data_IF_221096832677
#
_entry.id   IF_221096832677
#
_cell.length_a   1.000
_cell.length_b   1.000
_cell.length_c   1.000
_cell.angle_alpha   90.00
_cell.angle_beta   90.00
_cell.angle_gamma   90.00
#
_symmetry.space_group_name_H-M   'P 1'
#
loop_
_entity.id
_entity.type
_entity.pdbx_description
1 polymer ?
#
# COMPACT_ATOMS: atom_id res chain seq x y z
N UNK A 1 -17.69 -21.19 9.45
CA UNK A 1 -16.45 -20.53 9.13
C UNK A 1 -16.65 -19.15 9.58
N UNK A 2 -16.29 -18.04 10.91
CA UNK A 2 -16.70 -17.12 11.31
C UNK A 2 -16.26 -16.03 10.38
N UNK A 3 -16.84 -15.36 9.60
CA UNK A 3 -15.52 -14.15 9.11
C UNK A 3 -15.25 -13.38 10.02
N UNK A 4 -14.65 -12.06 9.21
CA UNK A 4 -14.09 -10.69 10.73
C UNK A 4 -14.95 -10.16 11.37
N UNK A 5 -14.43 -9.71 12.36
CA UNK A 5 -15.24 -9.52 13.28
C UNK A 5 -15.64 -7.70 13.18
N UNK A 6 -16.62 -7.22 13.26
CA UNK A 6 -17.04 -6.25 13.20
C UNK A 6 -17.93 -5.78 14.36
N UNK A 7 -17.29 -4.72 15.10
CA UNK A 7 -18.09 -3.99 16.67
C UNK A 7 -18.45 -2.72 16.15
N UNK A 8 -19.71 -2.72 16.54
CA UNK A 8 -21.11 -1.87 15.74
C UNK A 8 -21.34 -1.11 17.01
N UNK A 9 -21.41 -0.29 16.96
CA UNK A 9 -21.27 0.98 18.24
C UNK A 9 -22.86 2.23 17.82
N UNK A 10 -23.93 1.75 18.35
CA UNK A 10 -24.95 3.07 17.94
C UNK A 10 -25.81 2.55 19.06
N UNK A 11 -26.72 3.66 19.96
CA UNK A 11 -27.02 4.03 20.77
C UNK A 11 -28.59 3.62 20.57
N UNK A 12 -29.60 3.61 19.11
CA UNK A 12 -30.79 3.01 18.53
C UNK A 12 -30.29 1.49 18.70
N UNK A 13 -30.98 1.02 19.59
CA UNK A 13 -31.07 -0.30 19.20
C UNK A 13 -32.09 -1.00 18.46
N UNK A 14 -33.00 -0.66 17.98
CA UNK A 14 -33.40 -1.11 16.59
C UNK A 14 -32.47 -0.99 15.21
N UNK A 15 -31.75 0.23 15.03
CA UNK A 15 -31.19 0.77 14.18
C UNK A 15 -29.57 -0.10 14.10
N UNK A 16 -28.93 -0.32 15.13
CA UNK A 16 -27.96 -1.59 15.29
C UNK A 16 -28.37 -3.20 15.44
N UNK A 17 -29.73 -3.39 15.83
CA UNK A 17 -30.17 -4.67 14.88
C UNK A 17 -29.94 -5.12 13.55
N UNK A 18 -31.20 -4.42 13.23
CA UNK A 18 -31.14 -4.41 11.36
C UNK A 18 -29.52 -4.13 11.14
N UNK A 19 -28.72 -3.34 11.30
CA UNK A 19 -27.21 -3.24 10.52
C UNK A 19 -26.67 -4.59 10.93
N UNK A 20 -26.56 -4.85 12.36
CA UNK A 20 -25.82 -6.54 12.59
C UNK A 20 -26.67 -7.39 11.50
N UNK A 21 -27.67 -7.63 11.24
CA UNK A 21 -28.54 -8.28 10.22
C UNK A 21 -28.36 -8.53 9.21
N UNK A 22 -27.45 -7.42 8.52
CA UNK A 22 -27.45 -7.42 7.41
C UNK A 22 -25.92 -7.70 6.96
N UNK A 23 -24.77 -7.17 8.27
CA UNK A 23 -23.50 -7.54 8.42
C UNK A 23 -23.51 -9.15 8.71
N UNK A 24 -24.15 -10.03 9.33
CA UNK A 24 -24.30 -11.08 9.40
C UNK A 24 -24.28 -11.92 8.18
N UNK A 25 -25.65 -11.47 7.27
CA UNK A 25 -25.63 -12.15 6.30
C UNK A 25 -24.96 -11.92 5.06
N UNK A 26 -24.24 -10.65 5.50
CA UNK A 26 -22.93 -10.32 4.71
C UNK A 26 -21.81 -11.31 5.13
N UNK A 27 -21.74 -12.19 6.29
CA UNK A 27 -20.74 -12.96 6.28
C UNK A 27 -19.60 -12.53 7.33
N UNK A 28 -20.09 -11.35 7.83
CA UNK A 28 -19.30 -11.20 9.16
C UNK A 28 -19.98 -11.73 10.61
N UNK A 29 -18.48 -11.44 11.44
CA UNK A 29 -19.13 -11.61 12.98
C UNK A 29 -19.50 -10.79 13.29
N UNK A 30 -20.47 -10.03 14.05
CA UNK A 30 -20.95 -8.84 14.85
C UNK A 30 -20.98 -8.82 16.36
N UNK A 31 -20.08 -7.65 16.99
CA UNK A 31 -20.84 -7.62 18.38
C UNK A 31 -21.17 -5.98 18.66
N UNK A 32 -21.73 -6.08 19.67
CA UNK A 32 -22.47 -4.58 20.04
C UNK A 32 -22.10 -3.54 21.41
N UNK A 33 -21.86 -2.36 20.85
CA UNK A 33 -21.96 -1.58 22.14
C UNK A 33 -23.18 -0.72 22.16
N UNK A 34 -23.88 -0.47 22.95
CA UNK A 34 -24.90 0.53 23.08
C UNK A 34 -24.33 1.96 23.06
N UNK A 35 -23.11 1.97 23.61
CA UNK A 35 -22.46 3.70 24.10
C UNK A 35 -21.03 3.60 23.91
N UNK A 36 -20.44 4.82 24.15
CA UNK A 36 -18.88 4.92 24.01
C UNK A 36 -18.18 4.68 25.05
N UNK A 37 -18.81 4.15 25.79
CA UNK A 37 -17.92 3.52 27.06
C UNK A 37 -17.54 2.32 26.95
N UNK A 38 -19.02 1.67 26.89
CA UNK A 38 -19.29 -0.12 26.03
C UNK A 38 -18.16 -0.08 25.26
N UNK A 39 -17.91 0.55 24.02
CA UNK A 39 -17.32 0.53 23.04
C UNK A 39 -15.57 0.13 23.45
N UNK A 40 -15.30 0.99 24.08
CA UNK A 40 -14.09 1.27 24.74
C UNK A 40 -13.49 0.20 25.08
N UNK A 41 -14.38 -0.50 26.45
CA UNK A 41 -14.05 -1.77 26.91
C UNK A 41 -14.32 -2.96 26.18
N UNK A 42 -15.19 -2.66 25.76
CA UNK A 42 -15.05 -3.83 25.01
C UNK A 42 -13.86 -4.30 23.88
N UNK A 43 -13.44 -3.13 23.25
CA UNK A 43 -12.48 -2.92 22.25
C UNK A 43 -11.09 -3.34 22.91
N UNK A 44 -10.90 -2.88 24.09
CA UNK A 44 -9.43 -3.27 24.81
C UNK A 44 -10.05 -4.28 25.57
N UNK A 45 -10.92 -5.04 25.57
CA UNK A 45 -10.84 -6.44 25.89
C UNK A 45 -10.15 -7.84 24.37
N UNK A 46 -11.05 -7.17 23.76
CA UNK A 46 -10.63 -7.63 21.91
C UNK A 46 -10.89 -6.61 20.76
N UNK A 47 -9.40 -6.80 20.49
CA UNK A 47 -10.37 -5.72 19.46
C UNK A 47 -10.84 -6.43 17.61
N UNK A 48 -11.87 -5.64 17.53
CA UNK A 48 -12.30 -5.85 16.29
C UNK A 48 -11.59 -5.74 14.98
N UNK A 49 -12.02 -6.47 13.87
CA UNK A 49 -11.74 -6.28 12.66
C UNK A 49 -11.69 -4.79 12.15
N UNK A 50 -13.19 -4.04 12.83
CA UNK A 50 -13.51 -2.75 12.38
C UNK A 50 -14.35 -2.29 12.71
N UNK A 51 -14.68 -1.00 13.41
CA UNK A 51 -15.75 -0.41 14.11
C UNK A 51 -16.58 0.11 13.38
N UNK A 52 -17.66 0.08 12.98
CA UNK A 52 -18.77 0.54 12.75
C UNK A 52 -19.48 1.82 13.88
N UNK A 53 -19.09 2.98 13.94
CA UNK A 53 -19.15 4.25 14.92
C UNK A 53 -20.27 5.32 14.77
N UNK A 54 -21.36 5.11 15.45
CA UNK A 54 -22.50 6.31 15.25
C UNK A 54 -21.62 7.81 15.47
N UNK A 55 -21.44 8.51 15.33
CA UNK A 55 -21.29 10.05 15.32
C UNK A 55 -22.00 10.67 16.48
N UNK A 56 -23.09 10.32 16.58
CA UNK A 56 -24.09 11.26 17.52
C UNK A 56 -24.50 9.94 18.42
N UNK A 57 -24.08 9.92 19.54
CA UNK A 57 -24.36 9.22 20.75
C UNK A 57 -24.31 9.79 22.12
N UNK A 58 -25.41 9.65 23.17
CA UNK A 58 -25.55 10.52 24.17
C UNK A 58 -23.91 10.31 25.14
N UNK A 59 -23.86 11.17 25.99
CA UNK A 59 -22.23 10.94 26.92
C UNK A 59 -21.63 11.39 26.32
N UNK A 60 -20.67 10.14 25.61
CA UNK A 60 -19.60 10.06 25.19
C UNK A 60 -20.35 10.12 23.64
N UNK A 61 -19.58 11.01 22.73
CA UNK A 61 -20.15 10.63 21.37
C UNK A 61 -19.22 10.25 20.39
N UNK A 62 -19.41 9.51 19.05
CA UNK A 62 -18.37 8.77 18.12
C UNK A 62 -16.92 9.59 17.68
N UNK A 63 -17.20 11.06 17.55
CA UNK A 63 -15.33 11.22 17.48
C UNK A 63 -15.12 11.33 18.64
N UNK A 64 -15.57 11.86 20.39
CA UNK A 64 -14.60 11.60 21.48
C UNK A 64 -14.12 10.23 21.67
N UNK A 65 -14.99 9.19 21.01
CA UNK A 65 -14.39 7.61 21.35
C UNK A 65 -13.29 7.46 19.92
N UNK A 66 -13.38 7.90 18.97
CA UNK A 66 -12.44 8.30 17.84
C UNK A 66 -11.03 8.13 18.40
N UNK A 67 -11.78 9.58 19.03
CA UNK A 67 -10.14 10.57 19.65
C UNK A 67 -9.54 9.86 20.44
N UNK A 68 -10.19 8.84 21.56
CA UNK A 68 -9.63 7.98 22.23
C UNK A 68 -8.85 6.69 22.04
N UNK A 69 -9.44 6.16 20.96
CA UNK A 69 -9.08 5.03 20.24
C UNK A 69 -7.14 5.44 19.91
N UNK A 70 -7.66 6.96 19.05
CA UNK A 70 -6.21 7.55 18.00
C UNK A 70 -4.96 7.65 19.09
N UNK A 71 -5.95 8.19 20.56
CA UNK A 71 -4.61 8.20 21.18
C UNK A 71 -4.45 6.65 22.29
N UNK A 72 -4.84 5.66 22.08
CA UNK A 72 -4.59 4.83 23.09
C UNK A 72 -3.83 3.70 21.03
N UNK A 73 -2.28 3.08 21.89
CA UNK A 73 -1.52 2.95 21.18
C UNK A 73 -2.22 1.01 20.87
N UNK A 74 -3.19 0.80 21.69
CA UNK A 74 -3.36 -0.83 21.51
C UNK A 74 -4.82 -0.28 20.29
N UNK A 75 -5.37 0.60 20.41
CA UNK A 75 -7.04 0.83 19.72
C UNK A 75 -6.39 1.63 18.29
N UNK A 76 -5.43 2.20 18.16
CA UNK A 76 -5.30 3.09 16.99
C UNK A 76 -5.31 2.90 15.27
N UNK A 77 -5.05 1.50 15.60
CA UNK A 77 -4.86 0.65 14.06
C UNK A 77 -6.02 -0.06 13.80
N UNK A 78 -7.46 -0.07 14.71
CA UNK A 78 -8.55 -0.18 14.59
C UNK A 78 -9.40 0.45 13.43
N UNK A 79 -9.83 0.07 12.35
CA UNK A 79 -10.44 1.11 11.07
C UNK A 79 -11.50 1.07 11.87
N UNK A 80 -12.16 2.68 11.37
CA UNK A 80 -13.32 3.02 11.75
C UNK A 80 -14.06 3.89 10.60
N UNK A 81 -15.19 2.75 10.60
CA UNK A 81 -16.46 3.77 9.38
C UNK A 81 -17.63 4.08 10.57
N UNK A 82 -17.60 5.66 10.67
CA UNK A 82 -18.56 6.27 10.70
C UNK A 82 -19.93 6.38 10.34
N UNK A 83 -20.93 5.87 10.94
CA UNK A 83 -22.31 5.85 10.68
C UNK A 83 -22.83 7.33 11.16
N UNK A 84 -23.84 7.96 10.53
CA UNK A 84 -24.45 9.46 10.61
C UNK A 84 -25.85 9.27 10.22
N UNK A 85 -26.53 10.02 11.00
CA UNK A 85 -28.04 10.43 10.33
C UNK A 85 -27.83 11.83 9.70
N UNK A 86 -27.04 12.45 9.75
CA UNK A 86 -26.75 13.36 8.64
C UNK A 86 -26.06 13.48 7.74
N UNK A 87 -26.45 14.01 6.55
CA UNK A 87 -25.66 13.72 4.92
C UNK A 87 -25.38 14.71 4.69
N UNK A 88 -24.89 15.67 5.79
CA UNK A 88 -24.20 17.09 4.78
C UNK A 88 -22.63 16.46 4.02
N UNK A 89 -21.95 17.41 3.62
CA UNK A 89 -20.77 17.00 2.55
C UNK A 89 -19.98 17.34 3.80
N UNK A 90 -20.27 18.56 4.46
CA UNK A 90 -19.26 18.93 5.11
C UNK A 90 -19.05 18.01 7.11
N UNK A 91 -20.10 17.20 7.00
CA UNK A 91 -19.40 16.46 8.63
C UNK A 91 -18.99 15.18 8.00
N UNK A 92 -18.60 14.72 6.73
CA UNK A 92 -18.08 13.61 5.74
C UNK A 92 -16.43 13.90 5.76
N UNK A 93 -16.33 15.65 5.11
CA UNK A 93 -15.46 15.83 4.89
C UNK A 93 -14.99 16.02 6.23
N UNK A 94 -15.06 16.57 7.40
CA UNK A 94 -14.89 16.38 8.79
C UNK A 94 -14.45 15.10 9.42
N UNK A 95 -15.32 14.18 9.46
CA UNK A 95 -14.74 12.54 9.71
C UNK A 95 -13.78 12.07 9.09
N UNK A 96 -13.31 12.62 7.58
CA UNK A 96 -12.25 12.04 6.80
C UNK A 96 -10.63 13.02 7.42
N UNK A 97 -11.17 13.72 7.34
CA UNK A 97 -10.13 15.31 8.00
C UNK A 97 -9.61 14.41 9.73
N UNK A 98 -10.63 14.02 10.15
CA UNK A 98 -10.19 13.43 11.61
C UNK A 98 -9.10 11.74 11.59
N UNK A 99 -8.98 11.28 10.05
CA UNK A 99 -8.53 10.32 10.01
C UNK A 99 -8.91 9.13 10.33
N UNK A 100 -10.85 9.09 9.75
CA UNK A 100 -11.26 7.79 9.52
C UNK A 100 -11.30 7.04 8.39
N UNK A 101 -11.37 5.75 8.59
CA UNK A 101 -11.17 5.05 7.28
C UNK A 101 -11.94 5.26 5.97
N UNK A 102 -13.21 5.15 6.72
CA UNK A 102 -14.74 5.32 6.11
C UNK A 102 -15.85 6.50 6.43
N UNK A 103 -16.67 6.93 5.43
CA UNK A 103 -18.11 7.30 6.37
C UNK A 103 -19.06 7.11 5.71
N UNK A 104 -20.32 6.10 6.00
CA UNK A 104 -21.53 6.12 5.73
C UNK A 104 -22.88 6.62 6.65
N UNK A 105 -23.38 7.14 5.94
CA UNK A 105 -24.88 7.50 5.75
C UNK A 105 -26.02 6.59 6.49
N UNK A 106 -26.68 6.68 7.61
CA UNK A 106 -27.37 5.87 8.44
C UNK A 106 -28.65 5.16 7.49
N UNK A 107 -28.82 5.89 6.52
CA UNK A 107 -29.95 5.70 5.32
C UNK A 107 -29.53 5.27 3.96
N UNK A 108 -28.18 4.92 4.20
CA UNK A 108 -27.52 3.48 2.90
C UNK A 108 -27.65 2.54 2.42
N UNK A 109 -27.87 2.22 1.51
CA UNK A 109 -28.53 1.07 0.86
C UNK A 109 -27.14 0.46 1.54
N UNK A 110 -27.94 -0.97 2.09
CA UNK A 110 -27.29 -2.30 3.04
C UNK A 110 -26.12 -3.01 2.64
N UNK A 111 -26.16 -3.16 0.72
CA UNK A 111 -25.50 -2.98 0.07
C UNK A 111 -23.79 -2.44 -0.60
N UNK A 112 -24.18 -0.74 -0.21
CA UNK A 112 -23.25 0.10 0.03
C UNK A 112 -22.76 -0.47 1.05
N UNK A 113 -23.67 -0.44 2.16
CA UNK A 113 -22.27 -0.95 3.60
C UNK A 113 -21.35 -1.46 4.05
N UNK A 114 -21.83 -3.27 3.04
CA UNK A 114 -21.22 -4.19 2.95
C UNK A 114 -20.22 -3.79 2.07
N UNK A 115 -20.25 -3.14 1.12
CA UNK A 115 -19.14 -2.84 -0.16
C UNK A 115 -17.73 -1.92 0.88
N UNK A 116 -18.70 -1.02 1.31
CA UNK A 116 -17.53 -0.20 2.03
C UNK A 116 -16.51 -0.70 3.15
N UNK A 117 -17.42 -1.67 4.27
CA UNK A 117 -16.77 -2.50 5.05
C UNK A 117 -16.01 -3.13 4.72
N UNK A 118 -16.07 -3.79 3.47
CA UNK A 118 -15.22 -4.61 2.68
C UNK A 118 -13.83 -4.47 2.35
N UNK A 119 -14.18 -3.04 1.70
CA UNK A 119 -13.20 -2.49 1.20
C UNK A 119 -12.27 -1.68 2.35
N UNK A 120 -12.85 -1.71 3.15
CA UNK A 120 -11.69 -0.77 4.20
C UNK A 120 -10.96 -1.90 4.95
N UNK A 121 -11.37 -3.33 4.74
CA UNK A 121 -10.74 -4.50 5.85
C UNK A 121 -9.86 -4.82 4.76
N UNK A 122 -10.24 -4.91 3.10
CA UNK A 122 -8.97 -5.02 2.11
C UNK A 122 -7.96 -4.23 2.25
N UNK A 123 -8.18 -2.69 2.28
CA UNK A 123 -6.89 -1.75 2.80
C UNK A 123 -6.54 -2.20 3.77
N UNK A 124 -7.02 -2.84 4.61
CA UNK A 124 -5.85 -3.65 5.58
C UNK A 124 -5.03 -4.40 5.05
N UNK A 125 -3.74 -4.30 5.74
CA UNK A 125 -2.37 -5.23 5.51
C UNK A 125 -3.00 -6.11 7.09
N UNK A 126 -3.24 -7.33 6.95
CA UNK A 126 -3.23 -8.24 8.09
C UNK A 126 -2.49 -7.82 9.53
N UNK A 127 -2.91 -7.49 10.18
CA UNK A 127 -2.70 -7.36 11.89
C UNK A 127 -2.25 -8.04 12.11
N UNK A 128 -0.85 -8.44 12.39
CA UNK A 128 0.06 -9.05 13.37
C UNK A 128 0.91 -8.77 13.75
N UNK A 129 0.87 -7.74 14.91
CA UNK A 129 2.01 -7.32 15.64
C UNK A 129 3.28 -6.45 15.42
N UNK A 130 3.15 -5.56 15.77
CA UNK A 130 4.61 -4.29 15.54
C UNK A 130 4.25 -3.26 14.50
N UNK A 131 3.66 -1.97 15.34
CA UNK A 131 4.39 -0.74 15.85
C UNK A 131 4.59 -0.05 14.00
N UNK A 132 3.52 0.11 12.89
CA UNK A 132 3.71 1.13 12.11
C UNK A 132 4.50 2.42 12.82
N UNK A 133 5.48 2.70 12.78
CA UNK A 133 5.74 3.78 13.17
C UNK A 133 6.03 4.98 12.03
N UNK A 134 5.29 5.08 10.59
CA UNK A 134 5.13 6.19 9.55
C UNK A 134 4.03 5.36 8.36
N UNK A 135 3.40 6.04 7.63
CA UNK A 135 2.62 5.33 6.26
C UNK A 135 2.69 6.67 5.54
N UNK A 136 2.82 7.05 4.29
CA UNK A 136 2.65 7.73 3.31
C UNK A 136 2.42 7.20 1.45
N UNK A 137 3.05 8.45 1.04
CA UNK A 137 2.91 8.06 -0.07
C UNK A 137 4.37 8.34 -1.02
N UNK A 138 4.66 7.21 -2.19
CA UNK A 138 6.26 7.50 -2.68
C UNK A 138 5.37 8.52 -4.18
N UNK A 139 6.47 9.37 -4.25
CA UNK A 139 6.39 10.34 -5.82
C UNK A 139 5.36 10.72 -6.01
N UNK A 140 5.13 11.84 -7.54
CA UNK A 140 4.28 13.01 -7.17
C UNK A 140 4.50 13.91 -6.10
N UNK A 141 3.21 14.65 -5.61
CA UNK A 141 3.57 15.31 -4.80
C UNK A 141 3.71 14.56 -3.11
N UNK A 142 4.22 13.18 -2.58
CA UNK A 142 4.66 12.86 -1.96
C UNK A 142 6.09 12.83 -1.82
N UNK A 143 6.89 11.94 -0.87
CA UNK A 143 8.25 11.84 -0.26
C UNK A 143 8.81 11.04 -1.37
N UNK A 144 10.43 11.43 -1.71
CA UNK A 144 10.98 10.37 -2.73
C UNK A 144 11.36 9.23 -1.70
N UNK A 145 11.99 8.06 -2.36
CA UNK A 145 12.84 6.68 -2.13
C UNK A 145 13.84 7.25 -0.89
N UNK A 146 14.55 8.12 -2.16
CA UNK A 146 15.63 8.50 -0.94
C UNK A 146 15.90 9.05 -0.02
N UNK A 147 15.01 10.38 -0.05
CA UNK A 147 14.57 11.13 1.54
C UNK A 147 14.11 10.34 2.17
N UNK A 148 13.39 9.65 2.19
CA UNK A 148 12.67 8.41 2.79
C UNK A 148 13.75 7.20 4.06
N UNK A 149 14.38 6.56 2.84
CA UNK A 149 15.81 6.05 3.34
C UNK A 149 16.17 6.86 4.08
N UNK A 150 16.97 8.05 3.54
CA UNK A 150 18.40 8.63 4.04
C UNK A 150 17.21 9.13 5.68
N UNK A 151 15.95 9.57 6.08
CA UNK A 151 15.45 9.54 7.15
C UNK A 151 15.40 8.07 7.85
N UNK A 152 14.70 6.86 7.54
CA UNK A 152 15.35 6.00 8.31
C UNK A 152 16.57 5.79 8.35
N UNK A 153 17.74 6.02 8.27
CA UNK A 153 19.19 5.40 8.07
C UNK A 153 19.29 6.81 9.23
N UNK A 154 18.60 7.44 9.18
CA UNK A 154 19.09 8.62 10.35
C UNK A 154 19.05 8.17 11.15
N UNK A 155 17.99 7.56 11.36
CA UNK A 155 17.25 6.80 13.01
C UNK A 155 18.10 5.77 13.71
N UNK A 156 18.97 5.21 12.95
CA UNK A 156 19.64 4.37 13.72
C UNK A 156 18.74 3.03 14.01
N UNK A 157 17.24 2.83 14.25
CA UNK A 157 16.36 1.97 14.50
C UNK A 157 15.78 1.15 13.32
N UNK A 158 16.08 -0.08 13.77
CA UNK A 158 15.78 -1.29 13.31
C UNK A 158 14.08 -1.05 12.72
N UNK A 159 13.67 -1.04 10.97
CA UNK A 159 12.65 -0.79 10.49
C UNK A 159 12.48 -1.30 9.39
N UNK A 160 11.49 -1.48 8.87
CA UNK A 160 11.21 -2.21 7.41
C UNK A 160 10.19 -1.48 6.70
N UNK A 161 10.37 -1.06 5.83
CA UNK A 161 10.17 0.03 4.89
C UNK A 161 8.81 -1.45 4.06
N UNK A 162 7.40 -1.33 3.28
CA UNK A 162 7.07 -1.97 2.84
C UNK A 162 6.22 -0.94 1.80
N UNK A 163 6.49 -1.29 0.20
CA UNK A 163 5.91 -0.90 -0.69
C UNK A 163 4.42 -2.30 -1.30
N UNK A 164 3.34 -1.91 -0.50
CA UNK A 164 2.58 -2.84 -0.35
C UNK A 164 2.02 -3.04 -2.14
N UNK A 165 2.18 -2.51 -3.20
CA UNK A 165 1.54 -2.29 -4.40
C UNK A 165 2.35 -3.39 -4.58
N UNK A 166 3.74 -2.85 -5.06
CA UNK A 166 4.84 -3.29 -5.69
C UNK A 166 5.02 -4.90 -5.37
N UNK A 167 4.75 -5.09 -3.60
CA UNK A 167 5.00 -6.32 -3.21
C UNK A 167 6.42 -5.93 -2.79
N UNK A 168 6.97 -5.16 -2.38
CA UNK A 168 8.89 -4.87 -2.34
C UNK A 168 8.70 -4.42 -0.60
N UNK A 169 10.06 -5.41 -0.25
CA UNK A 169 10.68 -4.36 1.08
C UNK A 169 11.82 -3.99 1.20
N UNK A 170 12.31 -3.10 1.78
CA UNK A 170 13.24 -2.71 2.39
C UNK A 170 13.55 -2.66 4.01
N UNK A 171 14.52 -3.27 4.20
CA UNK A 171 14.70 -3.45 5.92
C UNK A 171 16.02 -2.14 6.10
N UNK A 172 16.19 -2.11 7.17
CA UNK A 172 17.11 -0.51 7.93
C UNK A 172 17.04 -0.70 9.08
N UNK A 173 18.53 -1.10 9.33
CA UNK A 173 19.21 -1.04 10.67
C UNK A 173 20.27 -0.90 11.42
N UNK A 174 20.32 -0.14 12.42
CA UNK A 174 21.85 0.44 12.78
C UNK A 174 22.51 1.34 11.60
N UNK A 175 21.94 2.11 10.96
CA UNK A 175 22.07 3.09 10.06
C UNK A 175 22.62 2.24 8.57
N UNK A 176 22.16 1.24 8.46
CA UNK A 176 22.44 0.75 7.23
C UNK A 176 20.83 0.06 6.74
N UNK A 177 21.27 -0.28 5.31
CA UNK A 177 20.20 -1.08 4.35
C UNK A 177 20.78 -2.91 4.95
N UNK A 178 20.10 -3.41 5.16
CA UNK A 178 20.36 -4.49 5.18
C UNK A 178 19.94 -6.10 4.72
N UNK A 179 18.70 -5.60 3.99
CA UNK A 179 18.06 -5.94 3.42
C UNK A 179 16.81 -5.64 2.11
N UNK A 180 17.05 -6.35 1.32
CA UNK A 180 15.58 -5.73 0.64
C UNK A 180 15.30 -7.16 -0.34
N UNK A 181 13.79 -6.96 -0.72
CA UNK A 181 13.63 -7.89 -1.42
C UNK A 181 12.17 -6.99 -2.18
N UNK A 182 12.33 -7.90 -3.22
CA UNK A 182 11.34 -8.05 -4.79
C UNK A 182 10.84 -8.86 -5.32
N UNK A 183 9.78 -9.73 -5.72
CA UNK A 183 9.63 -10.87 -6.08
C UNK A 183 10.50 -11.35 -5.73
N UNK A 184 11.11 -12.36 -6.88
CA UNK A 184 12.34 -12.87 -6.74
C UNK A 184 13.45 -12.72 -6.44
N UNK A 185 13.97 -11.15 -6.19
CA UNK A 185 15.12 -10.57 -6.39
C UNK A 185 15.21 -10.47 -4.94
N UNK A 186 16.38 -10.59 -4.43
CA UNK A 186 16.97 -10.19 -3.28
C UNK A 186 18.48 -9.15 -2.62
N UNK A 187 18.58 -8.36 -1.78
CA UNK A 187 19.88 -7.79 -1.63
C UNK A 187 19.85 -6.81 -2.91
N UNK A 188 20.90 -6.34 -3.45
CA UNK A 188 21.28 -5.22 -3.88
C UNK A 188 20.40 -5.12 -5.86
N UNK A 189 20.21 -6.47 -6.22
CA UNK A 189 19.41 -5.86 -7.29
C UNK A 189 18.27 -6.14 -7.01
N UNK A 190 17.47 -6.71 -6.07
CA UNK A 190 15.80 -6.05 -5.58
C UNK A 190 15.96 -4.38 -5.15
N UNK A 191 16.84 -3.85 -4.93
CA UNK A 191 17.03 -2.64 -4.14
C UNK A 191 17.02 -1.93 -5.14
N UNK A 192 17.93 -2.00 -6.14
CA UNK A 192 17.67 -1.21 -7.60
C UNK A 192 16.51 -1.09 -8.22
N UNK A 193 15.75 -2.80 -8.70
CA UNK A 193 14.11 -2.75 -8.94
C UNK A 193 13.26 -1.96 -8.28
N UNK A 194 13.46 -2.01 -6.47
CA UNK A 194 12.55 -1.07 -5.83
C UNK A 194 12.87 0.37 -6.07
N UNK A 195 14.26 0.68 -6.06
CA UNK A 195 14.47 1.87 -6.46
C UNK A 195 13.85 2.72 -7.95
N UNK A 196 13.95 1.90 -8.85
CA UNK A 196 13.31 1.95 -10.35
C UNK A 196 11.61 2.07 -10.36
N UNK A 197 11.23 1.18 -9.32
CA UNK A 197 9.32 0.97 -9.34
C UNK A 197 8.82 1.90 -8.16
N UNK A 198 9.74 2.38 -7.22
CA UNK A 198 9.00 2.53 -5.80
C UNK A 198 7.97 4.00 -6.52
N UNK A 199 6.53 3.58 -6.32
CA UNK A 199 5.63 4.60 -6.77
C UNK A 199 4.86 4.29 -5.58
N UNK A 200 3.76 4.71 -4.88
CA UNK A 200 2.21 4.90 -4.55
C UNK A 200 3.02 4.86 -2.82
N UNK A 201 1.95 3.97 -2.03
CA UNK A 201 1.99 3.58 -0.58
C UNK A 201 2.62 3.09 -0.08
N UNK A 202 3.22 3.79 1.12
CA UNK A 202 4.07 2.89 2.26
C UNK A 202 4.14 2.76 3.33
N UNK A 203 4.50 1.89 3.85
CA UNK A 203 4.54 1.99 5.64
C UNK A 203 5.51 1.30 5.49
N UNK A 204 6.11 1.92 6.96
CA UNK A 204 7.39 1.99 7.92
C UNK A 204 6.90 1.09 9.16
N UNK A 205 7.29 -0.20 9.80
CA UNK A 205 7.44 -1.13 10.77
C UNK A 205 8.64 -0.99 11.65
N UNK A 206 8.50 -0.80 12.88
CA UNK A 206 9.77 -0.81 13.83
C UNK A 206 10.05 -2.57 13.64
N UNK A 207 11.04 -3.23 13.05
CA UNK A 207 11.11 -4.05 13.54
C UNK A 207 12.14 -4.20 14.69
N UNK A 208 11.72 -5.51 15.76
CA UNK A 208 13.04 -5.91 16.44
C UNK A 208 14.59 -6.39 15.67
N UNK A 209 14.86 -5.82 15.99
CA UNK A 209 16.56 -6.05 15.16
C UNK A 209 16.78 -7.76 14.73
N UNK A 210 16.92 -7.76 13.62
CA UNK A 210 17.10 -9.36 12.87
C UNK A 210 19.06 -9.31 13.23
N UNK A 211 19.33 -10.06 14.35
CA UNK A 211 20.26 -10.34 15.12
C UNK A 211 20.64 -11.26 13.68
N UNK A 212 21.11 -11.02 13.01
CA UNK A 212 22.06 -11.43 11.81
C UNK A 212 23.89 -11.37 11.46
N UNK A 213 24.35 -11.83 10.90
CA UNK A 213 25.59 -11.62 10.40
C UNK A 213 25.66 -10.10 9.97
N UNK A 214 26.71 -9.64 9.90
CA UNK A 214 27.69 -7.84 9.50
C UNK A 214 27.68 -8.30 8.11
N UNK A 215 26.46 -8.59 7.09
CA UNK A 215 27.10 -8.52 5.69
C UNK A 215 26.89 -6.88 5.23
N UNK A 216 28.06 -6.91 4.61
CA UNK A 216 28.38 -5.26 4.10
C UNK A 216 26.91 -4.85 3.57
N UNK A 217 26.14 -3.66 4.30
CA UNK A 217 25.22 -3.43 3.97
C UNK A 217 24.61 -2.79 2.59
N UNK A 218 23.65 -2.91 2.21
CA UNK A 218 23.19 -2.81 0.72
C UNK A 218 23.48 -1.02 0.56
N UNK A 219 24.02 -0.77 -0.87
CA UNK A 219 24.14 0.31 -0.88
C UNK A 219 23.27 1.25 -2.00
N UNK A 220 22.39 2.42 -1.26
CA UNK A 220 21.51 2.98 -1.90
C UNK A 220 21.89 3.90 -3.21
N UNK A 221 23.11 4.19 -2.64
CA UNK A 221 24.06 5.45 -3.58
C UNK A 221 24.54 4.50 -5.15
N UNK A 222 25.18 2.84 -4.64
CA UNK A 222 25.00 2.28 -5.70
C UNK A 222 23.55 1.65 -7.02
N UNK A 223 22.68 2.03 -6.10
CA UNK A 223 21.49 1.53 -6.67
C UNK A 223 21.22 2.75 -7.28
N UNK A 224 20.89 4.00 -7.34
CA UNK A 224 20.64 5.42 -7.55
C UNK A 224 21.55 5.36 -8.73
N UNK A 225 23.19 4.96 -8.72
CA UNK A 225 24.50 5.04 -9.83
C UNK A 225 23.94 3.79 -10.83
N UNK A 226 23.39 2.64 -10.45
CA UNK A 226 22.48 1.91 -11.50
C UNK A 226 21.32 2.17 -12.41
N UNK A 227 21.27 3.33 -11.96
CA UNK A 227 19.92 4.02 -12.62
C UNK A 227 20.07 4.67 -13.30
N UNK A 228 20.61 5.69 -12.87
CA UNK A 228 21.33 7.06 -13.69
C UNK A 228 21.82 5.84 -15.26
N UNK A 229 23.15 5.11 -15.01
CA UNK A 229 23.79 3.99 -16.00
C UNK A 229 22.70 3.82 -16.98
N UNK A 230 21.46 2.90 -15.94
CA UNK A 230 20.27 2.65 -16.83
C UNK A 230 19.77 3.76 -17.66
N UNK A 231 19.56 4.73 -17.68
CA UNK A 231 18.81 6.05 -18.26
C UNK A 231 19.63 6.26 -19.10
N UNK A 232 21.02 6.81 -18.92
CA UNK A 232 21.92 6.83 -19.99
C UNK A 232 21.85 6.22 -21.09
N UNK A 233 22.13 4.49 -20.43
CA UNK A 233 22.09 3.70 -21.62
C UNK A 233 20.54 3.44 -22.57
N UNK A 234 19.68 3.70 -22.20
CA UNK A 234 18.29 3.88 -22.89
C UNK A 234 18.28 5.01 -23.75
N UNK A 235 18.91 6.40 -23.18
CA UNK A 235 18.72 7.56 -23.83
C UNK A 235 17.12 8.16 -24.32
N UNK A 236 16.98 8.89 -24.90
CA UNK A 236 15.58 9.01 -26.05
C UNK A 236 14.36 8.24 -25.19
N UNK A 237 15.11 6.99 -25.15
CA UNK A 237 13.82 6.11 -25.43
C UNK A 237 13.78 5.41 -23.82
N UNK A 238 13.83 6.33 -22.61
CA UNK A 238 13.65 5.77 -21.51
C UNK A 238 12.68 6.00 -20.44
N UNK A 239 11.64 6.78 -21.09
CA UNK A 239 10.37 7.05 -20.45
C UNK A 239 9.21 6.49 -22.09
N UNK A 240 9.86 5.68 -22.74
CA UNK A 240 8.99 4.91 -23.52
C UNK A 240 8.24 4.38 -22.92
N UNK A 241 6.88 4.03 -24.24
CA UNK A 241 6.36 3.26 -24.14
C UNK A 241 6.73 1.91 -25.15
N UNK A 242 6.93 0.89 -25.00
CA UNK A 242 7.58 -0.14 -25.63
C UNK A 242 6.68 -1.56 -26.46
N UNK A 243 6.88 -2.10 -27.72
CA UNK A 243 6.00 -2.88 -28.00
C UNK A 243 6.91 -3.67 -28.67
N UNK A 244 6.27 -4.88 -28.89
CA UNK A 244 7.35 -6.17 -29.32
C UNK A 244 6.79 -5.83 -31.47
N UNK A 245 7.88 -6.17 -31.70
CA UNK A 245 7.80 -5.79 -33.33
C UNK A 245 6.94 -7.00 -33.90
N UNK A 246 5.88 -6.56 -34.68
CA UNK A 246 4.71 -7.62 -34.80
C UNK A 246 5.78 -8.50 -36.15
N UNK A 247 6.44 -8.16 -36.64
CA UNK A 247 7.50 -8.76 -37.78
C UNK A 247 8.75 -8.58 -37.50
N UNK A 248 9.49 -9.01 -36.72
CA UNK A 248 10.87 -9.34 -36.01
C UNK A 248 12.17 -9.36 -37.31
N UNK A 249 13.01 -8.62 -37.69
CA UNK A 249 14.24 -9.21 -38.20
C UNK A 249 14.81 -10.89 -38.14
N UNK A 250 14.93 -10.94 -36.74
CA UNK A 250 15.13 -12.31 -36.19
C UNK A 250 14.58 -13.13 -35.39
N UNK A 251 14.62 -13.67 -34.43
CA UNK A 251 13.55 -14.43 -33.65
C UNK A 251 13.82 -13.46 -32.50
N UNK A 252 13.05 -13.25 -31.41
CA UNK A 252 13.47 -11.80 -30.17
C UNK A 252 14.19 -12.94 -29.26
N UNK A 253 14.76 -12.12 -28.26
CA UNK A 253 15.49 -12.83 -27.20
C UNK A 253 14.41 -13.80 -26.19
N UNK A 254 14.94 -14.60 -25.72
CA UNK A 254 13.76 -15.46 -25.25
C UNK A 254 13.31 -15.05 -23.71
N UNK A 255 14.04 -14.06 -23.22
CA UNK A 255 13.48 -12.97 -22.03
C UNK A 255 12.29 -12.41 -22.13
N UNK A 256 12.59 -11.35 -23.80
CA UNK A 256 11.67 -10.83 -24.13
C UNK A 256 10.71 -11.63 -24.63
N UNK A 257 10.88 -12.77 -25.56
CA UNK A 257 9.65 -13.59 -25.72
C UNK A 257 8.42 -14.32 -24.54
N UNK A 258 9.50 -14.59 -23.47
CA UNK A 258 8.80 -15.07 -22.64
C UNK A 258 7.73 -13.87 -21.58
N UNK A 259 7.73 -12.53 -22.34
CA UNK A 259 6.98 -10.92 -22.04
C UNK A 259 6.21 -10.80 -23.39
N UNK A 260 6.02 -11.54 -23.99
CA UNK A 260 5.20 -11.08 -25.35
C UNK A 260 3.76 -10.95 -24.96
N UNK A 261 3.07 -11.43 -23.95
CA UNK A 261 1.66 -11.31 -23.53
C UNK A 261 1.44 -9.90 -22.93
N UNK A 262 2.24 -9.23 -22.57
CA UNK A 262 2.46 -7.99 -21.04
C UNK A 262 2.41 -7.12 -22.40
N UNK A 263 3.04 -6.83 -23.77
CA UNK A 263 3.34 -5.96 -24.32
C UNK A 263 1.91 -5.30 -24.64
N UNK A 264 1.93 -4.06 -24.86
CA UNK A 264 2.60 -2.44 -24.75
C UNK A 264 3.11 -2.75 -23.06
N UNK A 265 4.42 -2.47 -23.03
CA UNK A 265 5.17 -1.74 -21.60
C UNK A 265 6.02 -0.77 -21.30
N UNK A 266 5.59 0.24 -20.50
CA UNK A 266 6.36 1.41 -20.47
C UNK A 266 7.80 0.39 -20.08
N UNK A 267 9.00 1.05 -20.38
CA UNK A 267 10.56 0.96 -20.24
C UNK A 267 10.90 0.56 -18.93
N UNK A 268 10.36 0.89 -17.86
CA UNK A 268 10.15 0.66 -16.29
C UNK A 268 9.74 -0.74 -16.26
N UNK A 269 7.71 -0.52 -16.98
CA UNK A 269 7.49 -2.17 -16.28
C UNK A 269 8.01 -3.65 -17.22
N UNK A 270 8.76 -3.24 -17.89
CA UNK A 270 9.24 -3.62 -19.04
C UNK A 270 10.77 -4.51 -17.74
N UNK A 271 11.62 -3.85 -18.02
CA UNK A 271 12.72 -3.65 -16.70
C UNK A 271 12.78 -4.46 -15.66
N UNK A 272 11.86 -4.22 -15.19
CA UNK A 272 11.02 -4.79 -13.75
C UNK A 272 10.43 -6.45 -14.16
N UNK A 273 10.19 -6.65 -15.10
CA UNK A 273 9.69 -7.80 -15.46
C UNK A 273 10.83 -8.41 -15.93
N UNK A 274 12.05 -8.29 -16.60
CA UNK A 274 13.02 -8.99 -16.73
C UNK A 274 13.91 -9.70 -15.50
N UNK A 275 14.19 -10.83 -16.08
CA UNK A 275 15.49 -11.79 -15.22
C UNK A 275 16.67 -11.10 -15.21
N UNK A 276 17.72 -10.82 -13.89
CA UNK A 276 18.42 -10.85 -13.96
C UNK A 276 19.15 -9.77 -13.22
N UNK A 277 19.89 -9.53 -13.43
CA UNK A 277 20.20 -7.52 -12.17
C UNK A 277 19.76 -6.57 -13.86
N UNK A 278 19.96 -5.00 -13.43
CA UNK A 278 19.53 -4.54 -13.88
C UNK A 278 20.59 -4.18 -14.86
N UNK A 279 21.80 -4.32 -14.81
CA UNK A 279 22.54 -3.92 -16.16
C UNK A 279 22.11 -5.01 -17.30
N UNK A 280 21.79 -6.47 -16.90
CA UNK A 280 21.29 -7.25 -17.75
C UNK A 280 20.06 -7.01 -18.36
N UNK A 281 18.96 -6.45 -17.52
CA UNK A 281 17.58 -6.11 -18.32
C UNK A 281 17.53 -5.00 -18.71
N UNK A 282 18.57 -3.68 -18.75
CA UNK A 282 18.71 -2.90 -19.48
C UNK A 282 19.36 -2.92 -20.97
N UNK A 283 20.58 -4.49 -20.63
CA UNK A 283 21.21 -4.39 -21.65
C UNK A 283 20.26 -5.39 -22.95
N UNK A 284 19.29 -6.06 -22.43
CA UNK A 284 18.44 -6.71 -23.37
C UNK A 284 17.37 -5.94 -23.84
N UNK A 285 17.09 -4.41 -23.35
CA UNK A 285 15.91 -3.37 -24.02
C UNK A 285 16.68 -2.96 -24.95
N UNK A 286 18.13 -2.25 -24.69
CA UNK A 286 18.89 -1.94 -25.62
C UNK A 286 18.92 -2.55 -27.14
N UNK A 287 19.73 -3.70 -26.91
CA UNK A 287 20.07 -4.81 -27.43
C UNK A 287 18.49 -4.93 -28.56
N UNK A 288 17.46 -5.21 -27.67
CA UNK A 288 16.07 -5.19 -28.31
C UNK A 288 15.68 -4.18 -29.54
N UNK A 289 16.13 -2.85 -28.94
CA UNK A 289 16.13 -1.76 -29.68
C UNK A 289 16.56 -1.76 -30.97
N UNK A 290 18.15 -1.88 -30.84
CA UNK A 290 19.15 -1.87 -31.71
C UNK A 290 18.59 -2.60 -32.49
N UNK A 291 18.38 -3.96 -32.41
CA UNK A 291 17.63 -5.25 -33.10
C UNK A 291 16.38 -5.01 -33.61
N UNK A 292 15.64 -3.96 -33.32
CA UNK A 292 14.73 -3.77 -34.02
C UNK A 292 13.50 -4.98 -33.50
N UNK A 293 13.70 -5.61 -32.63
CA UNK A 293 12.57 -6.40 -31.81
C UNK A 293 11.81 -5.56 -30.93
N UNK A 294 12.13 -4.28 -30.01
CA UNK A 294 11.39 -3.75 -29.54
C UNK A 294 10.82 -2.11 -30.62
N UNK A 295 10.10 -1.85 -30.43
CA UNK A 295 9.49 -0.47 -31.29
C UNK A 295 8.60 0.81 -30.45
N UNK A 296 9.43 1.76 -30.02
CA UNK A 296 8.83 2.52 -29.53
C UNK A 296 7.53 2.96 -30.02
N UNK A 297 6.48 2.86 -28.90
CA UNK A 297 5.25 3.47 -29.65
C UNK A 297 5.46 5.24 -29.17
N UNK A 298 5.27 6.16 -30.61
CA UNK A 298 4.84 7.32 -30.18
C UNK A 298 3.40 7.40 -29.09
N UNK A 299 3.63 8.11 -28.62
CA UNK A 299 2.07 9.03 -27.77
C UNK A 299 1.49 9.22 -28.91
N UNK A 300 0.22 8.80 -29.24
CA UNK A 300 -0.80 9.62 -29.90
C UNK A 300 -0.88 10.53 -29.18
N UNK A 301 -0.19 11.65 -30.12
CA UNK A 301 -1.10 13.60 -30.22
C UNK A 301 -2.49 13.27 -30.38
N UNK A 302 -3.15 13.18 -29.21
CA UNK A 302 -4.62 13.49 -29.90
C UNK A 302 -5.01 15.33 -29.93
N UNK A 303 -4.70 15.44 -30.77
CA UNK A 303 -4.89 16.39 -31.72
C UNK A 303 -5.98 16.36 -32.53
N UNK A 304 -7.73 16.74 -32.56
CA UNK A 304 -7.66 17.58 -32.99
C UNK A 304 -9.52 17.21 -32.44
#
# INVERSE_FOLDING_TARGET
MTGPEVLLVDDDDLHRELVADYLTLGGFAVRHAADGREALAVMRRTPPAVVLLDVQMPELDGVAVFDEMRRSPDLAAIPVVFLSGVTSPHVRVRALELGADDFVAKHTNPAELLARVRAVLRRRPAVATGAVALAGTLGGDGVSLDELLQTLLATRRASRLTLSQLGASVTCAGGAIVDARWRDHHGQAALERVALAARGNFIVEATAALAGPSAPGLSLLAALVALDDCRAALGQHADATLALAAAPPTAPPASLARRAALFPLTVVELLVSLDGDLAAATATVVTGLAAGHLIPLSLRSEVT
#
